data_IF_041620539214
#
_entry.id   IF_041620539214
#
_cell.length_a   1.000
_cell.length_b   1.000
_cell.length_c   1.000
_cell.angle_alpha   90.00
_cell.angle_beta   90.00
_cell.angle_gamma   90.00
#
_symmetry.space_group_name_H-M   'P 1'
#
loop_
_entity.id
_entity.type
_entity.pdbx_description
1 polymer ?
#
# COMPACT_ATOMS: atom_id res chain seq x y z
N UNK A 1 -31.99 2.68 -5.04
CA UNK A 1 -31.72 0.82 -4.48
C UNK A 1 -30.52 0.43 -5.12
N UNK A 2 -30.46 0.54 -6.80
CA UNK A 2 -29.17 -0.10 -7.67
C UNK A 2 -28.05 0.37 -7.44
N UNK A 3 -27.28 1.61 -7.25
CA UNK A 3 -26.16 2.41 -6.94
C UNK A 3 -26.01 1.50 -5.54
N UNK A 4 -26.65 1.51 -4.40
CA UNK A 4 -26.31 0.84 -3.03
C UNK A 4 -25.80 0.10 -3.42
N UNK A 5 -26.39 -1.61 -4.01
CA UNK A 5 -26.23 -2.59 -4.42
C UNK A 5 -24.85 -2.61 -5.18
N UNK A 6 -24.53 -1.71 -6.28
CA UNK A 6 -23.18 -1.43 -6.46
C UNK A 6 -21.89 -1.15 -5.66
N UNK A 7 -22.72 -0.35 -4.57
CA UNK A 7 -21.20 0.24 -3.68
C UNK A 7 -20.95 -1.22 -2.46
N UNK A 8 -22.03 -1.92 -2.40
CA UNK A 8 -22.39 -3.08 -1.31
C UNK A 8 -21.12 -3.98 -2.02
N UNK A 9 -20.92 -4.48 -3.26
CA UNK A 9 -20.36 -5.12 -4.02
C UNK A 9 -19.10 -4.47 -4.54
N UNK A 10 -18.76 -3.76 -4.76
CA UNK A 10 -17.62 -3.47 -4.81
C UNK A 10 -16.37 -3.16 -3.30
N UNK A 11 -17.46 -2.75 -1.93
CA UNK A 11 -16.63 -2.69 -1.19
C UNK A 11 -16.50 -4.40 -0.49
N UNK A 12 -17.37 -5.17 -0.56
CA UNK A 12 -17.01 -6.43 -0.68
C UNK A 12 -15.94 -7.35 -1.36
N UNK A 13 -15.92 -6.89 -2.64
CA UNK A 13 -14.65 -7.22 -3.69
C UNK A 13 -13.47 -6.85 -3.04
N UNK A 14 -12.91 -5.53 -2.51
CA UNK A 14 -12.29 -4.93 -2.19
C UNK A 14 -11.01 -5.62 -1.06
N UNK A 15 -9.80 -5.99 -1.25
CA UNK A 15 -9.34 -6.71 -0.54
C UNK A 15 -7.69 -6.10 -0.51
N UNK A 16 -6.98 -6.16 0.38
CA UNK A 16 -5.95 -5.73 0.40
C UNK A 16 -4.72 -6.88 -0.61
N UNK A 17 -4.79 -6.33 -1.73
CA UNK A 17 -3.73 -7.50 -2.53
C UNK A 17 -2.44 -7.50 -2.16
N UNK A 18 -1.74 -8.79 -2.11
CA UNK A 18 -0.43 -9.00 -1.61
C UNK A 18 0.21 -10.18 -2.77
N UNK A 19 -0.20 -9.82 -4.17
CA UNK A 19 0.55 -10.47 -4.76
C UNK A 19 0.14 -9.96 -6.70
N UNK A 20 0.59 -9.57 -7.13
CA UNK A 20 0.37 -8.91 -8.09
C UNK A 20 0.98 -9.83 -9.48
N UNK A 21 0.30 -9.98 -10.80
CA UNK A 21 0.94 -10.43 -11.75
C UNK A 21 1.92 -9.56 -12.49
N UNK A 22 2.60 -9.69 -12.72
CA UNK A 22 4.08 -8.77 -13.42
C UNK A 22 3.92 -8.89 -14.68
N UNK A 23 2.69 -7.88 -15.04
CA UNK A 23 1.90 -7.67 -16.14
C UNK A 23 1.95 -6.12 -16.68
N UNK A 24 2.21 -5.12 -17.31
CA UNK A 24 2.44 -3.65 -17.53
C UNK A 24 0.57 -3.53 -17.63
N UNK A 25 0.63 -2.50 -17.24
CA UNK A 25 -1.01 -1.77 -17.20
C UNK A 25 -0.57 -0.54 -18.21
N UNK A 26 -2.03 -0.46 -19.10
CA UNK A 26 -1.83 0.27 -20.23
C UNK A 26 -1.79 1.61 -19.81
N UNK A 27 -1.20 2.70 -20.00
CA UNK A 27 -1.13 3.97 -19.40
C UNK A 27 -2.17 4.96 -19.56
N UNK A 28 -3.16 4.71 -20.28
CA UNK A 28 -4.65 5.40 -20.82
C UNK A 28 -5.56 4.77 -19.47
N UNK A 29 -5.28 3.59 -19.15
CA UNK A 29 -6.43 2.64 -18.05
C UNK A 29 -5.44 3.25 -16.36
N UNK A 30 -4.06 3.38 -16.42
CA UNK A 30 -3.46 4.44 -14.87
C UNK A 30 -4.29 5.70 -15.31
N UNK A 31 -4.09 6.81 -16.50
CA UNK A 31 -4.62 7.59 -16.01
C UNK A 31 -6.31 7.98 -15.99
N UNK A 32 -7.08 6.82 -16.83
CA UNK A 32 -8.44 7.21 -16.08
C UNK A 32 -8.87 6.60 -14.58
N UNK A 33 -7.98 6.04 -14.12
CA UNK A 33 -8.08 5.50 -12.67
C UNK A 33 -7.57 6.80 -12.05
N UNK A 34 -6.03 7.63 -12.44
CA UNK A 34 -6.10 9.03 -11.51
C UNK A 34 -7.03 9.98 -12.21
N UNK A 35 -7.75 10.20 -12.79
CA UNK A 35 -9.00 11.20 -12.84
C UNK A 35 -9.91 10.89 -12.63
N UNK A 36 -10.83 9.53 -12.14
CA UNK A 36 -11.35 9.30 -11.23
C UNK A 36 -11.39 9.46 -9.74
N UNK A 37 -9.95 9.00 -8.99
CA UNK A 37 -9.42 9.36 -8.25
C UNK A 37 -9.47 10.85 -7.78
N UNK A 38 -9.43 12.06 -8.44
CA UNK A 38 -9.69 13.20 -7.98
C UNK A 38 -10.61 13.42 -7.67
N UNK A 39 -11.76 12.82 -7.57
CA UNK A 39 -12.71 13.24 -7.72
C UNK A 39 -13.21 12.91 -6.18
N UNK A 40 -12.33 12.75 -5.05
CA UNK A 40 -12.09 12.93 -3.93
C UNK A 40 -12.27 14.06 -3.39
N UNK A 41 -12.89 14.58 -2.11
CA UNK A 41 -12.59 15.33 -1.65
C UNK A 41 -11.52 15.93 -0.48
N UNK A 42 -11.03 17.11 -0.42
CA UNK A 42 -9.55 17.43 0.52
C UNK A 42 -9.91 18.32 1.11
N UNK A 43 -9.33 18.29 2.38
CA UNK A 43 -9.79 19.38 3.32
C UNK A 43 -9.89 20.91 2.98
N UNK A 44 -10.69 21.63 3.13
CA UNK A 44 -10.35 23.42 1.99
C UNK A 44 -10.17 23.29 0.71
N UNK A 45 -10.51 21.90 0.11
CA UNK A 45 -10.46 21.99 -1.20
C UNK A 45 -8.93 22.26 -1.84
N UNK A 46 -7.79 22.15 -0.97
CA UNK A 46 -6.56 22.72 -0.91
C UNK A 46 -5.94 21.28 -2.20
N UNK A 47 -6.36 19.76 -2.02
CA UNK A 47 -6.09 19.45 -3.35
C UNK A 47 -4.34 19.10 -3.30
N UNK A 48 -3.81 18.94 -2.57
CA UNK A 48 -2.35 19.05 -1.99
C UNK A 48 -1.49 17.53 -2.55
N UNK A 49 -2.10 16.96 -3.26
CA UNK A 49 -1.10 15.53 -3.94
C UNK A 49 -0.54 15.76 -5.21
N UNK A 50 0.74 15.16 -4.96
CA UNK A 50 1.93 15.26 -6.11
C UNK A 50 1.86 13.62 -6.55
N UNK A 51 0.74 13.09 -7.56
CA UNK A 51 1.36 11.85 -8.33
C UNK A 51 2.58 11.56 -8.73
N UNK A 52 3.00 10.42 -8.39
CA UNK A 52 4.34 10.42 -9.16
C UNK A 52 4.26 8.59 -9.43
N UNK A 53 4.08 8.33 -10.69
CA UNK A 53 3.38 7.09 -10.96
C UNK A 53 5.06 6.63 -11.75
N UNK A 54 5.17 5.26 -11.28
CA UNK A 54 6.37 4.43 -12.00
C UNK A 54 5.76 3.90 -13.17
N UNK A 55 6.66 4.23 -14.25
CA UNK A 55 6.63 2.73 -15.18
C UNK A 55 7.25 1.46 -14.77
N UNK A 56 6.62 0.09 -15.39
CA UNK A 56 7.22 -1.27 -15.01
C UNK A 56 9.10 -0.99 -15.24
N UNK A 57 9.70 -0.70 -15.99
CA UNK A 57 11.12 -0.81 -16.01
C UNK A 57 11.17 0.35 -14.75
N UNK A 58 11.15 1.18 -14.36
CA UNK A 58 11.34 2.49 -13.05
C UNK A 58 10.83 1.65 -12.24
N UNK A 59 9.62 1.04 -11.70
CA UNK A 59 9.18 -0.31 -10.77
C UNK A 59 9.86 -0.98 -10.25
N UNK A 60 10.55 -1.97 -11.46
CA UNK A 60 12.04 -2.71 -11.03
C UNK A 60 13.41 -2.18 -10.88
N UNK A 61 13.65 -0.57 -11.29
CA UNK A 61 14.75 -0.11 -11.05
C UNK A 61 14.67 -0.07 -9.57
N UNK A 62 13.64 1.03 -8.73
CA UNK A 62 13.57 1.07 -7.43
C UNK A 62 13.13 -0.04 -6.77
N UNK A 63 12.73 -1.15 -6.86
CA UNK A 63 12.72 -2.69 -6.28
C UNK A 63 14.23 -3.27 -5.93
N UNK A 64 14.91 -3.02 -6.97
CA UNK A 64 16.67 -3.15 -7.29
C UNK A 64 17.35 -2.54 -6.11
N UNK A 65 16.58 -0.93 -6.23
CA UNK A 65 17.63 -0.23 -4.97
C UNK A 65 16.89 -0.55 -3.65
N UNK A 66 16.01 -0.90 -3.51
CA UNK A 66 15.21 -1.23 -2.37
C UNK A 66 16.19 -2.86 -1.33
N UNK A 67 16.24 -3.57 -2.64
CA UNK A 67 17.34 -4.77 -1.97
C UNK A 67 18.26 -4.19 -1.66
N UNK A 68 19.03 -3.73 -2.46
CA UNK A 68 20.52 -3.31 -2.25
C UNK A 68 20.89 -2.09 -0.87
N UNK A 69 19.40 -1.49 -0.35
CA UNK A 69 19.36 -0.60 0.63
C UNK A 69 19.80 -1.32 2.06
N UNK A 70 20.41 -0.84 2.85
CA UNK A 70 20.47 -0.66 4.04
C UNK A 70 18.73 -0.54 4.98
N UNK A 71 18.04 -1.00 4.89
CA UNK A 71 16.67 -0.63 5.65
C UNK A 71 16.97 -0.97 6.84
N UNK A 72 17.95 -0.98 7.92
CA UNK A 72 17.79 -1.39 9.02
C UNK A 72 17.76 0.25 10.11
N UNK A 73 17.61 1.32 9.31
CA UNK A 73 17.43 2.58 10.04
C UNK A 73 16.21 3.30 9.37
N UNK A 74 14.82 2.79 9.72
CA UNK A 74 13.64 3.38 9.08
C UNK A 74 13.78 4.98 9.59
N UNK A 75 13.48 6.09 8.62
CA UNK A 75 13.13 7.25 9.20
C UNK A 75 11.85 7.78 8.49
N UNK A 76 10.88 7.33 9.31
CA UNK A 76 9.10 7.42 9.26
C UNK A 76 9.06 9.24 8.94
N UNK A 77 8.23 9.44 8.06
CA UNK A 77 7.57 10.69 8.36
C UNK A 77 6.20 11.04 9.37
N UNK A 78 5.86 10.21 9.38
CA UNK A 78 5.13 9.97 10.53
C UNK A 78 4.94 9.02 11.40
N UNK A 79 5.22 9.31 13.01
CA UNK A 79 5.52 8.17 13.82
C UNK A 79 4.58 6.78 14.09
N UNK A 80 5.27 5.56 14.11
CA UNK A 80 4.84 4.43 14.38
C UNK A 80 4.01 4.74 15.88
N UNK A 81 2.62 4.37 15.92
CA UNK A 81 2.21 3.54 17.39
C UNK A 81 3.19 2.55 18.09
N UNK A 82 3.30 3.09 19.34
CA UNK A 82 4.41 2.30 20.24
C UNK A 82 4.23 0.81 20.14
N UNK A 83 2.61 0.83 20.82
CA UNK A 83 2.00 -0.37 20.88
C UNK A 83 0.30 -0.53 20.34
N UNK A 84 0.08 -1.48 20.04
CA UNK A 84 -1.57 -1.41 20.22
C UNK A 84 -1.75 -2.57 21.62
N UNK A 85 -3.16 -2.40 21.96
CA UNK A 85 -4.04 -2.47 22.91
C UNK A 85 -4.94 -2.97 23.16
N UNK A 86 -5.73 -3.83 23.85
CA UNK A 86 -7.21 -4.41 23.62
C UNK A 86 -7.38 -5.08 22.34
N UNK A 87 -8.85 -4.47 21.70
CA UNK A 87 -9.62 -5.35 21.05
C UNK A 87 -8.74 -4.71 19.36
N UNK A 88 -7.45 -3.11 19.38
CA UNK A 88 -6.96 -3.51 18.75
C UNK A 88 -5.69 -4.14 18.08
N UNK A 89 -5.21 -4.82 19.63
CA UNK A 89 -3.88 -5.85 19.49
C UNK A 89 -4.58 -7.11 18.53
N UNK A 90 -6.44 -7.47 19.29
CA UNK A 90 -6.50 -8.67 19.15
C UNK A 90 -6.91 -8.48 17.57
N UNK A 91 -6.94 -8.07 16.81
CA UNK A 91 -7.38 -7.46 15.48
C UNK A 91 -6.46 -6.93 14.23
N UNK A 92 -4.88 -6.76 14.94
CA UNK A 92 -3.62 -6.60 14.28
C UNK A 92 -3.71 -8.19 14.14
N UNK A 93 -3.68 -8.96 15.09
CA UNK A 93 -3.17 -10.08 15.41
C UNK A 93 -3.61 -11.45 14.98
N UNK A 94 -4.96 -11.28 14.69
CA UNK A 94 -5.92 -12.49 13.80
C UNK A 94 -5.46 -11.71 12.65
N UNK A 95 -5.40 -10.59 11.81
CA UNK A 95 -5.48 -10.28 10.20
C UNK A 95 -3.81 -10.38 9.86
N UNK A 96 -2.78 -10.59 10.79
CA UNK A 96 -1.64 -10.66 10.87
C UNK A 96 -0.82 -12.20 10.70
N UNK A 97 -1.72 -13.26 11.92
CA UNK A 97 -2.12 -14.66 11.51
C UNK A 97 -2.72 -15.29 10.26
N UNK A 98 -3.61 -14.25 9.77
CA UNK A 98 -4.41 -15.05 8.70
C UNK A 98 -3.30 -14.90 7.25
N UNK A 99 -2.67 -13.96 6.97
CA UNK A 99 -1.90 -13.19 6.25
C UNK A 99 -0.47 -14.60 6.19
N UNK A 100 -0.12 -14.51 7.19
CA UNK A 100 0.34 -15.80 7.22
C UNK A 100 0.61 -17.60 7.09
N UNK A 101 -0.72 -17.66 7.28
CA UNK A 101 -1.27 -18.39 6.80
C UNK A 101 -1.61 -18.63 5.99
N UNK A 102 -1.82 -17.96 5.41
CA UNK A 102 -2.23 -17.79 3.38
C UNK A 102 -0.74 -18.02 2.87
N UNK A 103 0.52 -17.61 3.62
CA UNK A 103 1.76 -17.83 2.74
C UNK A 103 2.50 -18.73 3.30
N UNK A 104 2.02 -19.73 4.13
CA UNK A 104 2.85 -20.50 4.55
C UNK A 104 3.85 -20.49 5.68
N UNK A 105 3.73 -19.07 6.07
CA UNK A 105 4.97 -18.80 7.50
C UNK A 105 4.35 -19.08 8.69
N UNK A 106 5.30 -20.36 9.47
CA UNK A 106 5.02 -20.70 10.43
C UNK A 106 5.15 -20.04 11.45
N UNK A 107 4.14 -20.06 13.15
CA UNK A 107 4.62 -19.35 13.83
C UNK A 107 5.92 -20.17 14.22
N UNK A 108 6.39 -18.71 14.63
CA UNK A 108 8.12 -18.54 15.24
C UNK A 108 8.90 -18.83 13.88
N UNK A 109 8.46 -18.72 12.80
CA UNK A 109 9.41 -18.76 11.68
C UNK A 109 9.98 -17.02 11.40
N UNK A 110 10.70 -16.90 11.73
CA UNK A 110 11.07 -15.33 12.17
C UNK A 110 11.76 -15.35 10.81
N UNK A 111 12.39 -16.08 10.18
CA UNK A 111 13.25 -16.74 8.45
C UNK A 111 12.24 -15.96 7.35
N UNK A 112 11.13 -16.85 7.48
CA UNK A 112 10.11 -16.50 6.66
C UNK A 112 9.16 -15.04 6.79
N UNK A 113 8.75 -14.84 8.09
CA UNK A 113 8.02 -13.75 8.54
C UNK A 113 9.13 -12.58 8.18
N UNK A 114 10.17 -12.32 8.32
CA UNK A 114 11.25 -11.26 7.85
C UNK A 114 11.54 -11.03 6.29
N UNK A 115 11.26 -12.48 5.64
CA UNK A 115 10.91 -12.70 3.92
C UNK A 115 9.48 -11.99 4.01
N UNK A 116 8.89 -12.35 4.12
CA UNK A 116 7.31 -11.95 3.86
C UNK A 116 6.94 -10.72 4.15
N UNK A 117 7.81 -9.55 5.36
CA UNK A 117 8.09 -8.71 5.44
C UNK A 117 8.60 -7.93 4.29
N UNK A 118 9.79 -8.15 3.68
CA UNK A 118 10.41 -7.29 2.55
C UNK A 118 9.63 -7.33 1.28
N UNK A 119 8.51 -8.31 1.33
CA UNK A 119 7.59 -8.20 0.03
C UNK A 119 6.26 -7.00 -0.40
N UNK A 120 6.75 -6.00 1.15
CA UNK A 120 6.43 -4.48 1.15
C UNK A 120 6.96 -3.40 0.10
N UNK A 121 8.75 -3.94 0.70
CA UNK A 121 9.67 -3.04 -0.54
C UNK A 121 9.67 -3.49 -1.91
N UNK A 122 9.37 -5.00 -2.31
CA UNK A 122 9.22 -5.57 -3.55
C UNK A 122 7.86 -5.05 -4.19
N UNK A 123 7.32 -4.36 -3.35
CA UNK A 123 5.76 -3.96 -3.68
C UNK A 123 5.11 -5.24 -4.57
N UNK A 124 5.08 -6.51 -3.51
CA UNK A 124 4.36 -7.41 -3.96
C UNK A 124 4.31 -8.27 -5.64
N UNK A 125 5.28 -7.91 -5.83
CA UNK A 125 5.62 -8.22 -7.44
C UNK A 125 4.54 -7.18 -8.60
N UNK A 126 4.09 -6.13 -7.95
CA UNK A 126 3.46 -4.97 -8.90
C UNK A 126 4.25 -4.60 -10.12
N UNK A 127 3.61 -4.30 -11.23
CA UNK A 127 3.87 -4.15 -12.23
C UNK A 127 4.40 -2.61 -12.64
N UNK A 128 3.58 -1.56 -11.75
CA UNK A 128 3.39 -0.11 -11.28
C UNK A 128 3.43 -0.04 -9.85
N UNK A 129 4.28 1.50 -9.21
CA UNK A 129 3.90 1.95 -8.54
C UNK A 129 3.51 3.47 -8.29
N UNK A 130 2.81 3.95 -7.67
CA UNK A 130 2.71 5.05 -7.17
C UNK A 130 2.91 5.88 -6.20
N UNK A 131 3.61 6.88 -5.86
CA UNK A 131 3.82 7.44 -4.96
C UNK A 131 2.93 8.48 -4.74
N UNK A 132 2.22 8.78 -3.55
CA UNK A 132 1.34 10.13 -3.59
C UNK A 132 2.12 10.93 -2.50
N UNK A 133 2.46 12.20 -2.69
CA UNK A 133 3.13 13.23 -1.99
C UNK A 133 2.12 14.44 -1.34
N UNK A 134 2.49 14.68 -0.48
CA UNK A 134 2.05 16.29 0.11
C UNK A 134 2.98 17.50 0.32
N UNK A 135 3.54 18.89 0.64
CA UNK A 135 3.84 19.60 0.92
C UNK A 135 3.75 19.24 2.52
N UNK A 136 4.97 19.13 2.81
CA UNK A 136 5.22 18.79 4.94
C UNK A 136 4.34 20.00 5.37
N UNK A 137 4.30 20.96 4.90
CA UNK A 137 3.63 22.17 5.87
C UNK A 137 2.18 22.45 5.60
N UNK A 138 1.87 21.26 5.34
CA UNK A 138 0.65 20.98 5.66
C UNK A 138 0.11 20.08 6.87
N UNK A 139 1.24 19.49 6.89
CA UNK A 139 1.20 17.96 7.92
C UNK A 139 0.26 17.18 7.53
N UNK A 140 -0.84 16.83 8.76
CA UNK A 140 -2.17 15.94 8.41
C UNK A 140 -2.91 16.26 7.67
N UNK A 141 -2.80 17.09 7.53
CA UNK A 141 -3.89 17.64 6.36
C UNK A 141 -3.76 17.85 5.07
N UNK A 142 -2.50 17.58 4.39
CA UNK A 142 -1.83 17.24 3.21
C UNK A 142 -2.44 15.74 3.06
N UNK A 143 -2.40 14.47 3.75
CA UNK A 143 -2.67 13.77 3.71
C UNK A 143 -4.07 12.46 3.76
#
# INVERSE_FOLDING_TARGET
MRDFHMLESLLAQRHSCRAFLNRPVERALVERVVETAQKVPSWCNSQPWQLIVLSHAETNRLRDRFEAADVAKPNPDVTFPERYIGAYKTRRSECGWQLYDAVGVKKGDRVASAQQMMENFRFFGAPHVAFVTSPVALGAYGI
#
